data_IF_724025427072
#
_entry.id   IF_724025427072
#
_cell.length_a   1.000
_cell.length_b   1.000
_cell.length_c   1.000
_cell.angle_alpha   90.00
_cell.angle_beta   90.00
_cell.angle_gamma   90.00
#
_symmetry.space_group_name_H-M   'P 1'
#
loop_
_entity.id
_entity.type
_entity.pdbx_description
1 polymer ?
#
# COMPACT_ATOMS: atom_id res chain seq x y z
N UNK A 1 74.13 14.67 -2.56
CA UNK A 1 74.24 15.96 -4.05
C UNK A 1 73.32 15.38 -5.28
N UNK A 2 72.25 16.09 -5.24
CA UNK A 2 71.31 17.16 -4.64
C UNK A 2 69.97 16.54 -5.63
N UNK A 3 69.29 16.08 -3.99
CA UNK A 3 67.47 17.07 -4.27
C UNK A 3 66.69 17.86 -5.50
N UNK A 4 65.54 17.06 -5.91
CA UNK A 4 64.54 18.09 -5.88
C UNK A 4 63.37 17.15 -6.11
N UNK A 5 62.27 17.29 -5.21
CA UNK A 5 61.40 18.18 -4.87
C UNK A 5 60.77 18.70 -5.95
N UNK A 6 59.71 17.62 -6.58
CA UNK A 6 58.62 18.54 -6.90
C UNK A 6 57.31 18.20 -6.52
N UNK A 7 56.22 18.52 -5.88
CA UNK A 7 54.93 18.53 -5.82
C UNK A 7 54.37 19.78 -5.16
N UNK A 8 53.02 20.38 -5.51
CA UNK A 8 51.79 19.60 -6.19
C UNK A 8 51.06 20.76 -7.08
N UNK A 9 50.38 20.36 -8.28
CA UNK A 9 49.18 21.29 -8.83
C UNK A 9 47.88 20.48 -8.37
N UNK A 10 47.40 21.51 -7.47
CA UNK A 10 45.78 20.90 -7.05
C UNK A 10 44.99 21.57 -8.67
N UNK A 11 44.90 21.00 -9.02
CA UNK A 11 43.24 21.42 -10.37
C UNK A 11 42.29 20.75 -9.75
N UNK A 12 40.90 22.22 -9.23
CA UNK A 12 40.00 21.91 -9.77
C UNK A 12 39.34 20.97 -8.73
N UNK A 13 38.37 21.21 -7.46
CA UNK A 13 37.25 20.89 -7.02
C UNK A 13 36.17 21.34 -7.72
N UNK A 14 35.61 20.53 -9.00
CA UNK A 14 34.65 20.86 -9.88
C UNK A 14 32.99 20.56 -9.11
N UNK A 15 32.64 21.45 -8.82
CA UNK A 15 31.12 20.60 -8.10
C UNK A 15 30.57 19.94 -9.64
N UNK A 16 30.52 18.80 -9.01
CA UNK A 16 29.45 18.21 -10.03
C UNK A 16 27.93 18.59 -9.81
N UNK A 17 27.38 18.97 -10.73
CA UNK A 17 26.16 19.53 -11.18
C UNK A 17 25.63 18.00 -10.91
N UNK A 18 24.31 17.71 -10.19
CA UNK A 18 23.69 16.43 -9.59
C UNK A 18 23.50 15.67 -11.17
N UNK A 19 24.79 14.57 -10.87
CA UNK A 19 24.97 13.68 -11.70
C UNK A 19 23.40 13.16 -12.37
N UNK A 20 23.49 13.60 -13.98
CA UNK A 20 22.52 12.79 -14.80
C UNK A 20 22.94 11.56 -14.77
N UNK A 21 22.11 10.75 -14.08
CA UNK A 21 22.28 9.42 -14.22
C UNK A 21 22.47 8.40 -15.42
N UNK A 22 23.39 7.82 -15.15
CA UNK A 22 23.80 6.94 -17.24
C UNK A 22 22.22 6.81 -17.49
N UNK A 23 21.78 6.73 -18.99
CA UNK A 23 20.93 5.86 -19.57
C UNK A 23 20.74 4.40 -18.92
N UNK A 24 19.70 3.92 -18.25
CA UNK A 24 19.46 2.75 -17.96
C UNK A 24 19.90 2.02 -19.06
N UNK A 25 20.36 0.78 -18.67
CA UNK A 25 20.57 -0.20 -19.57
C UNK A 25 19.38 -1.13 -19.83
N UNK A 26 19.35 -1.96 -21.35
CA UNK A 26 18.24 -2.09 -21.65
C UNK A 26 17.51 -3.42 -20.97
N UNK A 27 18.23 -3.70 -19.94
CA UNK A 27 18.29 -4.97 -18.86
C UNK A 27 17.14 -3.97 -17.69
N UNK A 28 17.70 -2.54 -17.32
CA UNK A 28 16.99 -2.08 -16.52
C UNK A 28 15.94 -1.20 -16.68
N UNK A 29 15.74 -0.71 -18.23
CA UNK A 29 14.52 -0.52 -19.21
C UNK A 29 13.55 -2.04 -18.87
N UNK A 30 13.75 -3.41 -18.72
CA UNK A 30 12.69 -4.02 -18.54
C UNK A 30 12.54 -4.38 -16.94
N UNK A 31 12.73 -3.78 -16.58
CA UNK A 31 12.91 -3.37 -14.82
C UNK A 31 10.89 -2.47 -14.81
N UNK A 32 10.56 -3.62 -13.49
CA UNK A 32 9.33 -3.08 -12.94
C UNK A 32 9.23 -1.87 -12.25
N UNK A 33 8.18 -0.93 -13.04
CA UNK A 33 8.42 0.66 -12.32
C UNK A 33 6.76 1.32 -12.52
N UNK A 34 7.10 2.68 -11.56
CA UNK A 34 5.27 3.19 -11.75
C UNK A 34 5.93 4.76 -12.28
N UNK A 35 4.99 5.37 -12.42
CA UNK A 35 4.65 7.01 -12.74
C UNK A 35 5.33 7.70 -11.20
N UNK A 36 6.24 8.97 -11.97
CA UNK A 36 6.44 9.28 -10.07
C UNK A 36 5.20 10.10 -9.58
N UNK A 37 3.81 10.20 -10.33
CA UNK A 37 2.81 11.02 -9.54
C UNK A 37 2.04 9.72 -8.72
N UNK A 38 1.98 8.71 -9.01
CA UNK A 38 1.33 7.88 -8.78
C UNK A 38 1.89 7.37 -7.10
N UNK A 39 0.43 7.55 -6.27
CA UNK A 39 0.25 7.48 -4.57
C UNK A 39 0.87 6.07 -4.03
N UNK A 40 1.40 5.78 -2.94
CA UNK A 40 1.78 4.91 -2.08
C UNK A 40 1.12 5.31 -0.96
N UNK A 41 0.17 4.32 -0.32
CA UNK A 41 0.33 4.28 0.90
C UNK A 41 1.46 4.50 2.06
N UNK A 42 1.31 4.94 2.53
CA UNK A 42 2.33 5.52 3.86
C UNK A 42 2.25 5.20 5.20
N UNK A 43 2.84 5.30 6.03
CA UNK A 43 2.38 5.61 7.67
C UNK A 43 1.86 6.58 7.69
N UNK A 44 2.21 7.67 7.19
CA UNK A 44 1.80 9.28 7.31
C UNK A 44 0.76 9.69 5.94
N UNK A 45 -0.31 8.55 5.40
CA UNK A 45 -0.88 8.24 4.59
C UNK A 45 -0.64 8.31 2.94
N UNK A 46 -1.47 8.82 2.30
CA UNK A 46 -1.22 8.52 0.69
C UNK A 46 -0.05 9.60 -0.12
N UNK A 47 1.38 8.76 -0.24
CA UNK A 47 2.02 10.01 -1.23
C UNK A 47 2.61 9.91 -2.71
N UNK A 48 2.45 10.84 -3.33
CA UNK A 48 3.50 10.33 -4.45
C UNK A 48 5.00 9.64 -4.31
N UNK A 49 5.17 9.04 -5.49
CA UNK A 49 6.27 8.37 -5.43
C UNK A 49 7.71 8.92 -5.69
N UNK A 50 7.32 9.98 -6.24
CA UNK A 50 8.47 11.29 -6.33
C UNK A 50 8.57 11.72 -4.96
N UNK A 51 7.83 11.46 -3.77
CA UNK A 51 8.31 12.25 -2.71
C UNK A 51 8.78 11.48 -1.61
N UNK A 52 8.92 9.91 -2.05
CA UNK A 52 9.29 8.91 -0.90
C UNK A 52 11.02 8.56 -0.78
N UNK A 53 11.20 8.70 -0.01
CA UNK A 53 12.71 7.97 0.32
C UNK A 53 13.00 6.97 0.65
N UNK A 54 14.24 6.40 0.75
CA UNK A 54 14.71 5.24 1.42
C UNK A 54 14.84 5.80 3.16
N UNK A 55 14.50 4.35 3.80
CA UNK A 55 14.12 4.98 5.39
C UNK A 55 12.39 4.96 5.43
N UNK A 56 11.76 5.63 4.10
CA UNK A 56 10.24 5.33 4.17
C UNK A 56 9.06 4.13 4.49
N UNK A 57 8.42 4.24 5.23
CA UNK A 57 7.58 3.27 5.10
C UNK A 57 6.13 2.93 4.52
N UNK A 58 6.29 2.04 3.49
CA UNK A 58 5.03 2.12 3.18
C UNK A 58 4.42 0.69 3.28
N UNK A 59 2.91 1.11 3.22
CA UNK A 59 1.40 -0.13 3.56
C UNK A 59 1.22 -1.04 2.81
N UNK A 60 1.26 -2.19 2.98
CA UNK A 60 1.14 -3.15 2.32
C UNK A 60 -0.64 -4.12 2.13
N UNK A 61 -0.97 -4.62 1.21
CA UNK A 61 -2.40 -5.49 1.18
C UNK A 61 -2.68 -6.27 2.91
N UNK A 62 -1.11 -6.49 3.58
CA UNK A 62 -1.86 -7.16 4.87
C UNK A 62 -1.88 -6.24 5.85
N UNK A 63 -2.25 -4.74 5.71
CA UNK A 63 -2.10 -4.10 6.75
C UNK A 63 -0.71 -3.45 7.22
N UNK A 64 0.69 -3.79 6.78
CA UNK A 64 1.88 -4.27 7.80
C UNK A 64 2.64 -2.73 6.95
N UNK A 65 3.50 -2.45 7.65
CA UNK A 65 4.57 -1.77 6.85
C UNK A 65 5.97 -2.12 6.90
N UNK A 66 6.32 -1.37 5.26
CA UNK A 66 7.62 -2.45 4.73
C UNK A 66 8.18 -1.40 4.71
N UNK A 67 9.62 -1.48 4.62
CA UNK A 67 10.56 -0.13 4.50
C UNK A 67 11.31 -0.27 2.78
N UNK A 68 11.54 1.32 2.41
CA UNK A 68 11.81 1.38 1.19
C UNK A 68 13.73 1.14 1.85
N UNK A 69 14.40 0.06 0.72
CA UNK A 69 15.65 0.09 0.92
C UNK A 69 16.32 1.23 -0.09
N UNK A 70 15.82 0.87 -1.34
CA UNK A 70 16.43 1.83 -2.48
C UNK A 70 14.61 2.63 -3.55
N UNK A 71 15.45 3.52 -4.01
CA UNK A 71 14.95 4.30 -4.77
C UNK A 71 15.84 4.64 -6.45
N UNK A 72 15.25 4.46 -7.30
CA UNK A 72 15.26 4.71 -8.35
C UNK A 72 14.71 5.71 -8.98
N UNK A 73 14.69 6.91 -9.65
CA UNK A 73 14.28 7.75 -10.58
C UNK A 73 14.95 8.30 -11.99
N UNK A 74 13.99 7.64 -12.49
CA UNK A 74 14.74 7.91 -14.71
C UNK A 74 13.12 8.84 -15.17
N UNK A 75 13.58 9.20 -16.17
CA UNK A 75 12.92 9.38 -17.14
C UNK A 75 13.48 8.84 -18.58
N UNK A 76 11.75 8.36 -19.01
CA UNK A 76 12.19 8.02 -20.11
C UNK A 76 11.88 9.23 -21.56
N UNK A 77 12.31 9.70 -22.42
CA UNK A 77 13.00 10.38 -23.13
C UNK A 77 11.81 10.20 -24.66
N UNK A 78 11.49 10.69 -25.47
CA UNK A 78 11.33 10.58 -26.86
C UNK A 78 11.80 9.67 -27.54
N UNK A 79 13.05 10.53 -27.91
CA UNK A 79 13.93 9.32 -28.96
C UNK A 79 14.06 7.86 -27.77
N UNK A 80 14.20 7.37 -26.85
CA UNK A 80 13.95 6.25 -26.17
C UNK A 80 12.72 5.22 -26.36
N UNK A 81 11.94 6.21 -26.39
CA UNK A 81 10.18 5.78 -26.33
C UNK A 81 9.65 5.41 -27.78
N UNK A 82 10.27 6.07 -29.09
CA UNK A 82 10.26 5.83 -30.48
C UNK A 82 11.12 4.67 -30.77
N UNK A 83 11.85 4.07 -29.96
CA UNK A 83 13.26 2.75 -30.47
C UNK A 83 12.38 1.90 -29.69
N UNK A 84 11.73 2.33 -28.62
CA UNK A 84 11.35 1.66 -27.51
C UNK A 84 9.82 1.22 -27.03
N UNK A 85 8.63 1.74 -27.59
CA UNK A 85 7.51 1.63 -27.30
C UNK A 85 6.51 0.75 -26.20
N UNK A 86 7.19 -0.45 -26.33
CA UNK A 86 6.97 -1.27 -25.08
C UNK A 86 7.77 -0.73 -23.40
N UNK A 87 8.35 0.57 -23.52
CA UNK A 87 8.90 0.95 -22.46
C UNK A 87 7.86 2.12 -21.72
N UNK A 88 6.74 2.21 -22.67
CA UNK A 88 6.22 3.40 -22.66
C UNK A 88 5.00 2.81 -20.93
N UNK A 89 4.73 4.00 -20.78
CA UNK A 89 3.57 3.06 -19.08
C UNK A 89 2.74 2.70 -19.65
N UNK A 90 1.79 2.21 -19.04
CA UNK A 90 0.12 2.06 -19.60
C UNK A 90 -0.56 2.80 -18.24
N UNK A 91 -1.64 3.09 -18.59
CA UNK A 91 -2.17 3.56 -17.49
C UNK A 91 -3.71 3.65 -17.32
N UNK A 92 -3.94 2.95 -15.75
CA UNK A 92 -4.85 2.39 -15.53
C UNK A 92 -5.76 3.63 -14.73
N UNK A 93 -7.17 3.88 -15.88
CA UNK A 93 -8.17 5.43 -14.81
C UNK A 93 -8.26 4.96 -13.35
N UNK A 94 -8.88 6.12 -12.60
CA UNK A 94 -9.22 6.29 -10.90
C UNK A 94 -10.59 5.36 -11.45
N UNK A 95 -11.03 4.07 -10.35
CA UNK A 95 -11.74 3.49 -10.61
C UNK A 95 -11.99 2.49 -11.18
N UNK A 96 -11.19 2.15 -12.10
CA UNK A 96 -11.35 1.17 -13.54
C UNK A 96 -10.46 -0.56 -12.52
N UNK A 97 -10.13 -0.34 -11.80
CA UNK A 97 -9.60 -1.60 -10.46
C UNK A 97 -10.36 -1.04 -9.48
N UNK A 98 -10.89 -0.15 -8.76
CA UNK A 98 -11.38 0.07 -7.57
C UNK A 98 -10.04 1.19 -6.48
N UNK A 99 -8.84 1.41 -7.59
CA UNK A 99 -8.14 2.48 -7.57
C UNK A 99 -8.67 3.88 -7.61
N UNK A 100 -8.09 4.60 -6.36
CA UNK A 100 -8.48 6.21 -5.71
C UNK A 100 -8.22 6.68 -6.64
N UNK A 101 -7.02 6.92 -7.76
CA UNK A 101 -6.31 7.83 -8.93
C UNK A 101 -5.60 6.72 -9.99
N UNK A 102 -5.38 7.52 -10.79
CA UNK A 102 -4.61 7.07 -11.88
C UNK A 102 -3.72 6.06 -11.59
N UNK A 103 -3.39 5.13 -12.07
CA UNK A 103 -1.94 4.52 -11.75
C UNK A 103 -1.28 4.41 -13.07
N UNK A 104 0.04 4.67 -12.99
CA UNK A 104 0.67 4.81 -14.47
C UNK A 104 2.38 3.61 -13.73
N UNK A 105 2.26 2.72 -14.99
CA UNK A 105 2.99 1.62 -14.72
C UNK A 105 3.73 0.88 -15.84
N UNK A 106 4.83 -0.23 -16.02
CA UNK A 106 5.06 -0.28 -16.92
C UNK A 106 4.56 -2.02 -17.32
N UNK A 107 3.76 -2.22 -18.75
CA UNK A 107 3.66 -2.97 -19.06
C UNK A 107 3.41 -4.37 -18.15
N UNK A 108 4.24 -4.57 -17.70
CA UNK A 108 5.15 -6.45 -17.15
C UNK A 108 4.58 -5.87 -15.75
N UNK A 109 4.33 -4.82 -15.38
CA UNK A 109 4.18 -4.82 -13.27
C UNK A 109 3.00 -5.71 -12.97
N UNK A 110 3.41 -7.00 -11.93
CA UNK A 110 2.23 -7.59 -11.26
C UNK A 110 1.60 -6.52 -10.42
N UNK A 111 0.11 -6.98 -10.94
CA UNK A 111 -0.91 -6.42 -9.57
C UNK A 111 -1.74 -7.68 -9.48
N UNK A 112 -1.92 -7.74 -7.94
CA UNK A 112 -3.10 -8.40 -7.57
C UNK A 112 -4.33 -7.86 -7.35
N UNK A 113 -5.36 -8.86 -7.97
CA UNK A 113 -6.73 -8.47 -8.59
C UNK A 113 -7.09 -8.97 -7.40
N UNK A 114 -8.53 -7.97 -6.54
CA UNK A 114 -9.49 -8.34 -5.32
C UNK A 114 -10.84 -8.38 -5.87
N UNK A 115 -11.58 -9.38 -5.05
CA UNK A 115 -12.67 -9.69 -5.85
C UNK A 115 -13.85 -8.41 -5.24
N UNK A 116 -14.49 -7.71 -6.16
CA UNK A 116 -15.14 -8.08 -7.09
C UNK A 116 -14.47 -8.25 -8.37
N UNK A 117 -13.33 -7.64 -8.85
CA UNK A 117 -13.17 -7.02 -10.20
C UNK A 117 -12.37 -8.37 -10.84
N UNK A 118 -11.70 -9.40 -10.13
CA UNK A 118 -10.98 -10.46 -10.24
C UNK A 118 -11.91 -11.46 -10.71
N UNK A 119 -13.45 -11.91 -10.18
CA UNK A 119 -14.57 -12.60 -10.84
C UNK A 119 -15.19 -12.01 -11.95
N UNK A 120 -15.31 -10.17 -12.20
CA UNK A 120 -16.13 -9.77 -13.51
C UNK A 120 -15.15 -10.52 -14.43
N UNK A 121 -13.38 -10.32 -14.54
CA UNK A 121 -12.35 -10.35 -15.52
C UNK A 121 -12.58 -11.94 -15.69
N UNK A 122 -12.90 -12.82 -15.21
CA UNK A 122 -13.08 -14.77 -15.39
C UNK A 122 -12.06 -14.78 -14.95
N UNK A 123 -11.57 -14.39 -13.97
CA UNK A 123 -10.17 -14.76 -12.96
C UNK A 123 -11.03 -15.79 -12.00
N UNK A 124 -10.93 -17.55 -11.87
CA UNK A 124 -11.01 -18.11 -10.63
C UNK A 124 -10.70 -18.65 -9.40
N UNK A 125 -10.09 -17.31 -9.19
CA UNK A 125 -9.19 -17.37 -7.26
C UNK A 125 -9.53 -16.24 -6.88
N UNK A 126 -9.60 -15.94 -5.58
CA UNK A 126 -9.98 -15.45 -4.78
C UNK A 126 -8.86 -13.98 -4.70
N UNK A 127 -7.64 -13.95 -5.06
CA UNK A 127 -6.90 -12.83 -5.70
C UNK A 127 -5.68 -13.34 -7.03
N UNK A 128 -6.06 -12.97 -8.39
CA UNK A 128 -5.66 -12.98 -9.26
C UNK A 128 -4.33 -12.53 -9.42
N UNK A 129 -3.38 -12.36 -9.38
CA UNK A 129 -1.78 -12.19 -10.26
C UNK A 129 -2.24 -11.58 -11.90
N UNK A 130 -2.15 -10.88 -11.95
CA UNK A 130 -2.38 -10.34 -13.76
C UNK A 130 -1.10 -9.70 -13.67
N UNK A 131 -0.39 -9.32 -15.29
CA UNK A 131 0.60 -8.29 -15.29
C UNK A 131 -0.70 -7.35 -16.16
N UNK A 132 0.06 -5.74 -15.50
CA UNK A 132 -0.97 -4.83 -16.56
C UNK A 132 -1.06 -4.63 -17.71
N UNK A 133 -0.40 -5.13 -18.74
CA UNK A 133 -0.52 -5.13 -20.05
C UNK A 133 -2.13 -6.06 -20.50
N UNK A 134 -1.93 -7.08 -19.76
CA UNK A 134 -3.36 -8.17 -19.68
C UNK A 134 -4.22 -7.87 -19.39
N UNK A 135 -4.56 -6.51 -18.84
CA UNK A 135 -5.35 -5.47 -18.38
C UNK A 135 -6.24 -4.76 -20.15
N UNK A 136 -5.56 -4.35 -20.57
CA UNK A 136 -6.01 -4.04 -22.09
C UNK A 136 -6.79 -4.81 -23.16
N UNK A 137 -7.89 -3.92 -22.87
CA UNK A 137 -9.22 -4.55 -23.78
C UNK A 137 -10.04 -5.17 -22.98
N UNK A 138 -9.46 -5.78 -21.80
CA UNK A 138 -10.16 -6.86 -20.66
C UNK A 138 -11.27 -5.44 -19.69
N UNK A 139 -9.93 -4.12 -19.33
CA UNK A 139 -10.64 -3.54 -18.49
C UNK A 139 -10.64 -1.95 -19.31
N UNK A 140 -12.56 -1.30 -19.74
CA UNK A 140 -12.55 -0.21 -19.59
C UNK A 140 -11.51 0.85 -19.79
N UNK A 141 -10.79 1.66 -20.70
CA UNK A 141 -10.21 2.67 -20.40
C UNK A 141 -8.71 2.65 -20.10
N UNK A 142 -8.52 0.80 -19.66
CA UNK A 142 -6.99 0.86 -19.59
C UNK A 142 -6.47 0.71 -21.18
N UNK A 143 -5.12 1.60 -21.04
CA UNK A 143 -4.37 1.87 -22.07
C UNK A 143 -2.90 2.49 -21.94
N UNK A 144 -1.95 1.68 -23.16
CA UNK A 144 -1.00 2.15 -23.35
C UNK A 144 -1.02 3.73 -23.14
N UNK A 145 -0.27 4.59 -22.63
CA UNK A 145 0.65 6.28 -22.99
C UNK A 145 0.42 6.23 -24.46
N UNK A 146 -0.57 7.52 -24.62
CA UNK A 146 -0.44 8.12 -25.69
C UNK A 146 1.47 9.18 -25.77
N UNK A 147 1.58 10.02 -27.07
CA UNK A 147 2.56 9.81 -27.61
C UNK A 147 3.44 11.14 -26.39
N UNK A 148 3.28 11.47 -25.19
CA UNK A 148 4.27 12.37 -24.90
C UNK A 148 5.62 11.82 -24.96
N UNK A 149 6.28 12.65 -24.96
CA UNK A 149 8.08 12.90 -25.56
C UNK A 149 8.34 12.29 -24.28
N UNK A 150 7.95 12.52 -22.75
CA UNK A 150 8.67 12.47 -21.58
C UNK A 150 7.74 11.63 -20.23
N UNK A 151 8.18 10.73 -20.21
CA UNK A 151 7.42 9.96 -18.79
C UNK A 151 8.60 10.11 -17.29
N UNK A 152 8.45 10.38 -15.74
CA UNK A 152 8.92 10.21 -14.82
C UNK A 152 8.78 9.40 -14.14
N UNK A 153 9.73 8.36 -14.27
CA UNK A 153 9.63 7.22 -13.70
C UNK A 153 10.41 6.65 -12.72
N UNK A 154 9.61 5.92 -11.24
CA UNK A 154 10.70 5.70 -10.13
C UNK A 154 10.16 3.78 -10.06
N UNK A 155 11.22 3.18 -10.02
CA UNK A 155 11.35 1.91 -8.99
C UNK A 155 12.12 2.25 -7.74
N UNK A 156 11.28 1.03 -7.12
CA UNK A 156 11.17 1.22 -5.47
C UNK A 156 12.00 -0.12 -5.55
N UNK A 157 12.61 -0.36 -4.37
CA UNK A 157 13.35 -1.52 -3.61
C UNK A 157 12.61 -1.53 -2.27
N UNK A 158 11.97 -2.58 -1.40
CA UNK A 158 11.96 -2.51 -0.73
C UNK A 158 12.32 -4.24 -0.16
N UNK A 159 12.48 -4.14 1.35
CA UNK A 159 13.45 -4.58 2.39
C UNK A 159 13.22 -6.30 2.13
N UNK A 160 12.03 -6.17 1.51
CA UNK A 160 11.80 -7.49 1.48
C UNK A 160 10.51 -7.46 0.31
N UNK A 161 10.31 -8.27 -0.63
CA UNK A 161 8.92 -8.36 -1.60
C UNK A 161 7.73 -8.24 -1.05
N UNK A 162 6.55 -7.55 -1.43
CA UNK A 162 5.90 -6.93 -0.70
C UNK A 162 4.65 -6.70 -1.85
N UNK A 163 3.11 -7.28 -1.82
CA UNK A 163 2.64 -6.11 -2.61
C UNK A 163 1.80 -4.67 -1.22
N UNK A 164 2.39 -3.99 -2.17
CA UNK A 164 1.87 -2.84 -1.54
C UNK A 164 0.82 -1.71 -2.25
N UNK A 165 0.03 -1.16 -1.30
CA UNK A 165 -0.97 -0.49 -1.38
C UNK A 165 -0.79 0.97 -2.17
N UNK A 166 -1.17 0.79 -3.59
CA UNK A 166 -0.60 1.47 -5.09
C UNK A 166 -2.59 2.36 -5.11
N UNK A 167 -2.27 3.62 -4.75
CA UNK A 167 -3.74 3.86 -5.11
C UNK A 167 -5.33 3.59 -4.35
N UNK A 168 -4.72 2.88 -3.14
CA UNK A 168 -5.25 1.81 -2.97
C UNK A 168 -5.93 0.57 -3.10
N UNK A 169 -4.88 0.12 -4.11
CA UNK A 169 -5.03 -1.19 -5.07
C UNK A 169 -3.52 -1.91 -4.20
N UNK A 170 -3.17 -3.22 -3.94
CA UNK A 170 -2.27 -4.13 -3.98
C UNK A 170 -1.45 -4.52 -5.07
N UNK A 171 -0.59 -3.73 -4.93
CA UNK A 171 0.83 -3.78 -6.25
C UNK A 171 2.03 -4.74 -5.64
N UNK A 172 2.80 -5.45 -6.99
CA UNK A 172 3.88 -5.76 -6.49
C UNK A 172 4.96 -5.22 -6.35
N UNK A 173 5.77 -4.81 -5.50
CA UNK A 173 7.07 -4.25 -5.01
C UNK A 173 8.42 -5.06 -4.76
N UNK A 174 9.74 -5.36 -5.47
CA UNK A 174 10.82 -6.22 -5.63
C UNK A 174 11.30 -5.63 -4.10
N UNK A 175 11.61 -7.06 -3.49
CA UNK A 175 13.05 -6.73 -2.71
C UNK A 175 13.98 -7.20 -2.86
N UNK A 176 15.30 -7.05 -2.04
CA UNK A 176 16.68 -7.00 -2.67
C UNK A 176 17.04 -8.45 -3.65
N UNK A 177 16.33 -9.59 -2.58
CA UNK A 177 16.69 -11.02 -2.85
C UNK A 177 16.27 -11.40 -4.26
N UNK A 178 14.85 -10.74 -5.07
CA UNK A 178 14.92 -10.65 -6.51
C UNK A 178 15.09 -10.00 -7.60
N UNK A 179 16.17 -10.73 -8.39
CA UNK A 179 16.13 -10.64 -9.22
C UNK A 179 15.64 -11.15 -10.81
N UNK A 180 14.83 -10.65 -11.31
CA UNK A 180 14.23 -10.75 -12.09
C UNK A 180 12.40 -11.09 -12.03
N UNK A 181 11.33 -11.17 -13.12
CA UNK A 181 10.23 -11.58 -13.12
C UNK A 181 9.86 -12.58 -12.64
N UNK A 182 9.09 -12.95 -11.68
CA UNK A 182 7.78 -14.14 -11.43
C UNK A 182 7.33 -14.09 -12.84
N UNK A 183 7.35 -16.36 -13.36
CA UNK A 183 5.98 -16.54 -13.70
C UNK A 183 5.07 -16.39 -13.46
N UNK A 184 4.03 -15.05 -13.78
CA UNK A 184 3.04 -15.04 -13.67
C UNK A 184 1.89 -15.95 -14.28
N UNK A 185 0.79 -16.06 -13.70
CA UNK A 185 -0.34 -17.59 -13.39
C UNK A 185 -1.10 -16.12 -14.96
N UNK A 186 -0.49 -17.03 -15.72
CA UNK A 186 -1.61 -16.91 -17.59
C UNK A 186 -2.88 -17.06 -16.77
N UNK A 187 -4.09 -16.29 -16.91
CA UNK A 187 -5.62 -16.35 -17.57
C UNK A 187 -5.77 -18.02 -17.38
N UNK A 188 -6.18 -18.54 -16.31
CA UNK A 188 -6.21 -19.95 -16.24
C UNK A 188 -5.84 -20.63 -15.62
N UNK A 189 -4.73 -20.08 -14.46
CA UNK A 189 -3.86 -21.23 -13.69
C UNK A 189 -3.94 -21.00 -12.04
N UNK A 190 -3.49 -22.15 -11.50
CA UNK A 190 -4.27 -21.69 -10.22
C UNK A 190 -2.85 -21.19 -8.70
N UNK A 191 -2.79 -20.13 -9.47
CA UNK A 191 -1.50 -19.45 -8.44
C UNK A 191 -1.85 -18.42 -7.19
N UNK A 192 -2.28 -18.52 -6.42
CA UNK A 192 -2.40 -17.60 -5.09
C UNK A 192 -1.15 -17.06 -4.72
N UNK A 193 -1.31 -15.66 -4.70
CA UNK A 193 -0.21 -15.07 -4.20
C UNK A 193 -0.23 -14.58 -2.30
N UNK A 194 0.59 -15.70 -1.76
CA UNK A 194 0.75 -15.60 -0.69
C UNK A 194 0.50 -14.99 0.44
N UNK A 195 0.51 -13.48 0.09
CA UNK A 195 1.16 -12.34 0.14
C UNK A 195 -0.20 -11.62 0.71
N UNK A 196 -1.66 -11.76 -0.35
CA UNK A 196 -3.35 -11.43 0.48
C UNK A 196 -3.41 -12.06 1.47
N UNK A 197 -3.88 -11.13 2.36
CA UNK A 197 -5.21 -11.59 3.43
C UNK A 197 -6.54 -11.49 2.09
N UNK A 198 -7.22 -12.14 2.73
CA UNK A 198 -9.02 -12.61 2.54
C UNK A 198 -9.02 -11.10 3.06
N UNK A 199 -9.41 -9.97 2.73
CA UNK A 199 -9.92 -9.01 3.20
C UNK A 199 -11.11 -8.37 2.36
N UNK A 200 -12.10 -8.20 2.66
CA UNK A 200 -13.31 -7.45 1.82
C UNK A 200 -13.50 -6.41 1.53
N UNK A 201 -12.56 -6.30 0.11
CA UNK A 201 -12.48 -5.00 -0.49
C UNK A 201 -13.50 -3.88 -0.62
N UNK A 202 -14.56 -3.71 -0.24
CA UNK A 202 -15.31 -2.51 -0.32
C UNK A 202 -15.50 -1.55 -1.62
N UNK A 203 -15.56 -1.97 -2.53
CA UNK A 203 -14.78 -1.39 -3.87
C UNK A 203 -16.12 -0.41 -3.88
N UNK A 204 -16.98 -0.27 -3.04
CA UNK A 204 -18.38 0.64 -3.23
C UNK A 204 -18.62 1.78 -2.83
N UNK A 205 -17.81 2.27 -2.40
CA UNK A 205 -18.27 3.24 -1.07
C UNK A 205 -17.28 4.31 -1.08
N UNK A 206 -16.92 5.88 -1.95
CA UNK A 206 -15.98 6.60 -1.58
C UNK A 206 -15.37 6.71 0.02
N UNK A 207 -14.17 7.26 0.00
CA UNK A 207 -13.34 7.78 0.81
C UNK A 207 -13.54 8.04 2.52
N UNK A 208 -14.63 8.19 2.41
CA UNK A 208 -15.28 7.84 3.92
C UNK A 208 -15.44 6.45 4.69
N UNK A 209 -15.16 5.59 3.87
CA UNK A 209 -15.46 4.21 4.28
C UNK A 209 -14.42 3.62 5.53
N UNK A 210 -12.72 3.97 4.86
CA UNK A 210 -11.58 3.67 5.98
C UNK A 210 -11.55 4.25 6.99
N UNK A 211 -11.75 5.13 7.23
CA UNK A 211 -11.89 6.78 7.84
C UNK A 211 -13.05 6.11 9.27
N UNK A 212 -14.14 6.14 9.18
CA UNK A 212 -15.53 5.54 9.59
C UNK A 212 -15.51 3.88 9.95
N UNK A 213 -14.63 3.32 9.09
CA UNK A 213 -14.61 1.76 9.65
C UNK A 213 -13.45 1.73 10.78
N UNK A 214 -12.49 2.61 10.60
CA UNK A 214 -11.19 2.90 11.69
C UNK A 214 -12.25 3.11 13.21
N UNK A 215 -12.80 4.55 13.07
CA UNK A 215 -13.21 5.29 14.19
C UNK A 215 -14.34 4.70 14.10
N UNK A 216 -15.61 3.87 13.77
CA UNK A 216 -16.26 2.86 13.99
C UNK A 216 -15.76 1.56 15.02
N UNK A 217 -14.47 0.83 14.24
CA UNK A 217 -14.27 -0.52 15.15
C UNK A 217 -13.09 0.50 16.05
N UNK A 218 -12.58 1.63 16.65
CA UNK A 218 -12.51 1.96 17.52
C UNK A 218 -13.71 2.60 18.90
N UNK A 219 -14.55 2.90 18.33
CA UNK A 219 -16.05 3.25 18.74
C UNK A 219 -16.92 1.85 19.27
N UNK A 220 -16.52 0.91 18.34
CA UNK A 220 -17.05 -0.64 18.81
C UNK A 220 -16.58 -1.07 19.91
N UNK A 221 -15.30 -1.39 19.48
CA UNK A 221 -14.38 -2.10 20.36
C UNK A 221 -14.46 -1.19 22.00
N UNK A 222 -14.11 0.08 22.00
CA UNK A 222 -14.03 0.93 22.82
C UNK A 222 -15.47 1.01 23.46
N UNK A 223 -16.51 1.41 22.73
CA UNK A 223 -17.98 0.74 23.27
C UNK A 223 -18.59 -0.37 23.81
N UNK A 224 -17.51 -1.42 23.44
CA UNK A 224 -17.45 -2.98 23.95
C UNK A 224 -17.08 -2.71 25.74
N UNK A 225 -15.95 -2.14 25.87
CA UNK A 225 -15.53 -2.05 26.86
C UNK A 225 -15.86 -0.78 27.90
N UNK A 226 -16.75 0.10 27.12
CA UNK A 226 -17.55 0.80 28.35
C UNK A 226 -19.16 0.31 28.47
N UNK A 227 -19.86 -0.30 27.54
CA UNK A 227 -20.83 -1.20 28.14
C UNK A 227 -20.59 -2.54 28.93
N UNK A 228 -19.67 -3.26 28.44
CA UNK A 228 -18.66 -4.26 29.60
C UNK A 228 -18.40 -3.83 30.83
N UNK A 229 -18.06 -2.55 30.81
CA UNK A 229 -17.62 -1.57 31.99
C UNK A 229 -18.59 -1.38 32.59
N UNK A 230 -19.87 -0.89 31.94
CA UNK A 230 -20.88 0.18 32.91
C UNK A 230 -22.08 -1.50 33.26
N UNK A 231 -21.85 -2.15 32.31
CA UNK A 231 -22.81 -3.66 32.63
C UNK A 231 -22.00 -4.28 34.49
N UNK A 232 -20.64 -3.98 34.29
CA UNK A 232 -19.93 -4.70 36.01
C UNK A 232 -20.13 -3.40 36.63
N UNK A 233 -20.08 -2.20 36.78
CA UNK A 233 -20.64 -1.37 37.62
C UNK A 233 -22.51 -1.32 37.71
N UNK A 234 -23.09 -1.31 36.87
CA UNK A 234 -24.11 -1.79 37.17
C UNK A 234 -25.06 -2.39 38.26
N UNK A 235 -24.23 -3.80 37.71
CA UNK A 235 -24.22 -5.35 38.51
C UNK A 235 -23.68 -4.66 39.95
N UNK A 236 -22.70 -4.27 40.33
CA UNK A 236 -21.60 -4.00 41.44
C UNK A 236 -23.00 -3.04 41.96
N UNK A 237 -23.22 -1.90 41.67
CA UNK A 237 -24.67 -1.10 42.21
C UNK A 237 -25.78 -1.98 42.82
N UNK A 238 -26.47 -2.36 41.56
CA UNK A 238 -27.51 -3.33 41.87
C UNK A 238 -26.64 -4.51 43.52
N UNK A 239 -26.30 -5.09 43.10
CA UNK A 239 -26.19 -5.60 44.20
C UNK A 239 -25.44 -5.13 45.70
N UNK A 240 -25.39 -3.59 45.81
CA UNK A 240 -24.85 -3.17 46.66
C UNK A 240 -26.46 -2.50 47.18
N UNK A 241 -26.99 -2.18 46.37
CA UNK A 241 -28.43 -1.37 46.82
C UNK A 241 -29.42 -2.60 47.22
N UNK A 242 -29.16 -4.00 46.54
CA UNK A 242 -30.27 -5.02 47.43
C UNK A 242 -29.66 -5.54 48.82
N UNK A 243 -28.27 -5.45 48.95
CA UNK A 243 -27.87 -5.34 50.25
C UNK A 243 -28.29 -4.52 51.11
N UNK A 244 -27.93 -3.07 50.71
CA UNK A 244 -28.42 -2.46 51.58
C UNK A 244 -30.16 -2.18 52.16
N UNK A 245 -31.25 -2.82 51.14
CA UNK A 245 -32.45 -3.37 50.98
C UNK A 245 -32.78 -4.13 52.60
N UNK A 246 -32.05 -4.79 52.46
CA UNK A 246 -31.92 -6.08 53.03
C UNK A 246 -31.34 -6.08 54.48
N UNK A 247 -30.55 -5.16 54.92
CA UNK A 247 -30.06 -4.44 56.37
C UNK A 247 -30.85 -3.65 56.77
N UNK A 248 -31.75 -3.17 55.77
CA UNK A 248 -33.00 -1.93 56.07
C UNK A 248 -34.18 -2.72 56.45
N UNK A 249 -34.14 -3.50 55.67
CA UNK A 249 -35.17 -4.41 55.90
C UNK A 249 -35.48 -5.37 57.10
N UNK A 250 -34.21 -6.02 57.64
CA UNK A 250 -33.88 -6.73 58.81
C UNK A 250 -33.85 -5.84 59.69
N UNK A 251 -33.50 -4.49 60.12
CA UNK A 251 -33.82 -3.34 61.23
C UNK A 251 -35.18 -3.38 61.48
N UNK A 252 -35.91 -3.07 60.29
CA UNK A 252 -37.58 -3.07 60.51
C UNK A 252 -38.17 -3.80 61.50
N UNK A 253 -37.46 -5.19 60.83
CA UNK A 253 -38.02 -6.66 61.59
C UNK A 253 -38.04 -6.32 62.89
N UNK A 254 -36.39 -6.15 62.97
CA UNK A 254 -36.02 -6.14 64.88
C UNK A 254 -36.72 -4.88 65.41
N UNK A 255 -36.52 -3.85 64.95
CA UNK A 255 -37.17 -2.62 65.90
C UNK A 255 -38.95 -2.60 65.88
N UNK A 256 -39.48 -3.51 64.87
CA UNK A 256 -40.96 -4.19 65.15
C UNK A 256 -41.14 -5.19 66.06
N UNK A 257 -40.23 -5.95 66.08
CA UNK A 257 -40.28 -6.96 67.16
C UNK A 257 -39.48 -6.67 68.29
N UNK A 258 -38.93 -5.60 68.52
CA UNK A 258 -38.63 -4.53 69.97
C UNK A 258 -39.94 -4.27 70.82
N UNK A 259 -41.08 -3.71 70.06
CA UNK A 259 -42.11 -3.10 70.40
C UNK A 259 -42.97 -3.54 71.02
N UNK A 260 -43.28 -5.01 70.97
CA UNK A 260 -44.38 -5.88 71.34
C UNK A 260 -43.51 -6.59 72.34
#
# INVERSE_FOLDING_TARGET
>A
MIQDVHSPKRAGSGRRAPGRLPPPSTADLASVFLTQETRVETELGPRPLSALAPGDRVLTGRCDLVRIVSKRAFSLEGGLLHAHPELRPLYIPAGALGNKGRIGLSLLHPIALVEPVASELGLSVQAGIVRAKDLIGAVPGVAVADDRSRFGCVSLTLERQAYVLVEGIPVEMTGPDRLGPRPVVVIGSDAVAPDLAPTEYDTGRGILGPLLLGVVSCLVSGAGLIVAGFGLLAAMGIATLIANLVVVAMAVVIALRSRG
#
